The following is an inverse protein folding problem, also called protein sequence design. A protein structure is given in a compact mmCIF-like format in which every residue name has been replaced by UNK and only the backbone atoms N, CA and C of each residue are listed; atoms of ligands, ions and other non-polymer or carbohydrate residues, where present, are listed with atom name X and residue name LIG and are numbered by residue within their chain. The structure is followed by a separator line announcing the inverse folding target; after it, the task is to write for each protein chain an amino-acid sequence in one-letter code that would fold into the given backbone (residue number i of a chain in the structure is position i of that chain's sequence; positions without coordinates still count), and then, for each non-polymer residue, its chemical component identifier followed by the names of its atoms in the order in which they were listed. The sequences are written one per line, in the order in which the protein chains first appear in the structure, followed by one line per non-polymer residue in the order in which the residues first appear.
data_IF_966433733690
#
_entry.id   IF_966433733690
#
_cell.length_a   1.000
_cell.length_b   1.000
_cell.length_c   1.000
_cell.angle_alpha   90.00
_cell.angle_beta   90.00
_cell.angle_gamma   90.00
#
_symmetry.space_group_name_H-M   'P 1'
#
loop_
_entity.id
_entity.type
_entity.pdbx_description
1 polymer ?
#
# COMPACT_ATOMS: atom_id res chain seq x y z
N UNK A 1 -0.52 55.50 -9.91
CA UNK A 1 0.28 54.13 -10.12
C UNK A 1 1.05 54.46 -9.18
N UNK A 2 0.75 53.05 -8.18
CA UNK A 2 2.16 52.87 -6.90
C UNK A 2 2.53 51.89 -7.17
N UNK A 3 4.01 52.32 -7.45
CA UNK A 3 5.21 51.46 -7.83
C UNK A 3 5.20 49.77 -6.77
N UNK A 4 5.56 49.22 -6.83
CA UNK A 4 5.56 48.05 -6.49
C UNK A 4 7.19 48.06 -6.56
N UNK A 5 7.83 47.26 -4.88
CA UNK A 5 8.85 47.87 -4.85
C UNK A 5 9.22 46.11 -5.16
N UNK A 6 10.83 46.17 -6.05
CA UNK A 6 11.13 44.70 -6.19
C UNK A 6 11.54 43.56 -5.11
N UNK A 7 11.14 43.91 -3.99
CA UNK A 7 11.60 43.20 -2.62
C UNK A 7 10.60 42.96 -2.48
N UNK A 8 9.09 42.99 -2.81
CA UNK A 8 8.11 42.83 -2.32
C UNK A 8 7.53 41.55 -3.34
N UNK A 9 8.05 41.98 -4.57
CA UNK A 9 8.11 40.32 -5.50
C UNK A 9 9.18 39.23 -4.92
N UNK A 10 10.31 39.28 -4.74
CA UNK A 10 11.07 38.27 -4.09
C UNK A 10 10.48 37.36 -2.75
N UNK A 11 9.76 38.16 -1.90
CA UNK A 11 9.22 37.45 -0.76
C UNK A 11 7.74 36.66 -1.39
N UNK A 12 7.07 37.32 -1.91
CA UNK A 12 5.92 36.57 -2.82
C UNK A 12 6.32 35.43 -3.18
N UNK A 13 7.55 35.53 -4.15
CA UNK A 13 7.79 34.05 -5.13
C UNK A 13 8.65 33.09 -4.25
N UNK A 14 9.37 33.56 -2.46
CA UNK A 14 10.02 32.72 -2.14
C UNK A 14 8.68 31.62 -0.94
N UNK A 15 7.42 32.58 -0.55
CA UNK A 15 6.21 32.10 -0.37
C UNK A 15 5.30 30.73 -1.09
N UNK A 16 5.61 31.52 -1.71
CA UNK A 16 4.76 30.66 -3.02
C UNK A 16 5.40 29.30 -3.45
N UNK A 17 6.74 29.05 -3.06
CA UNK A 17 7.54 27.84 -3.83
C UNK A 17 7.64 26.78 -2.20
N UNK A 18 7.56 28.04 -1.46
CA UNK A 18 7.62 27.02 0.01
C UNK A 18 6.12 26.72 0.12
N UNK A 19 4.88 27.16 0.11
CA UNK A 19 3.34 26.42 -0.12
C UNK A 19 3.34 24.98 -1.27
N UNK A 20 3.92 25.33 -2.40
CA UNK A 20 3.77 24.63 -3.63
C UNK A 20 5.03 23.00 -3.10
N UNK A 21 5.81 23.22 -2.42
CA UNK A 21 6.54 21.77 -1.58
C UNK A 21 5.51 21.27 -0.66
N UNK A 22 5.46 22.30 0.10
CA UNK A 22 4.36 21.54 1.20
C UNK A 22 3.40 21.29 0.53
N UNK A 23 2.59 21.63 -0.19
CA UNK A 23 1.19 21.12 -0.73
C UNK A 23 1.83 19.56 -1.57
N UNK A 24 3.01 19.91 -2.08
CA UNK A 24 3.48 18.08 -2.58
C UNK A 24 3.65 17.17 -1.64
N UNK A 25 4.55 17.56 -0.22
CA UNK A 25 4.40 16.76 0.24
C UNK A 25 3.69 16.32 0.89
N UNK A 26 2.38 16.85 1.24
CA UNK A 26 0.93 16.56 1.58
C UNK A 26 0.24 15.53 0.28
N UNK A 27 0.71 16.04 -0.64
CA UNK A 27 0.02 14.52 -1.48
C UNK A 27 0.70 13.36 -1.68
N UNK A 28 2.09 13.41 -1.19
CA UNK A 28 2.72 12.04 -0.83
C UNK A 28 2.12 11.43 -0.09
N UNK A 29 1.25 11.50 1.18
CA UNK A 29 0.92 11.04 2.17
C UNK A 29 -0.62 9.95 1.88
N UNK A 30 -0.24 9.69 0.72
CA UNK A 30 -2.09 8.98 0.20
C UNK A 30 -2.17 7.74 0.48
N UNK A 31 -3.00 7.18 1.55
CA UNK A 31 -2.72 5.76 2.28
C UNK A 31 -3.56 5.18 0.91
N UNK A 32 -2.79 3.25 0.71
CA UNK A 32 -3.52 2.52 -0.10
C UNK A 32 -4.89 2.99 0.14
N UNK A 33 -5.70 2.63 -0.30
CA UNK A 33 -7.31 2.15 -0.69
C UNK A 33 -7.25 0.70 0.44
N UNK A 34 -7.87 1.25 1.58
CA UNK A 34 -8.33 -0.07 2.33
C UNK A 34 -9.21 -1.48 1.56
N UNK A 35 -9.79 -0.74 0.40
CA UNK A 35 -10.16 -2.20 -0.93
C UNK A 35 -9.76 -2.13 -2.00
N UNK A 36 -9.72 -2.95 -2.56
CA UNK A 36 -8.84 -3.57 -3.92
C UNK A 36 -9.47 -3.95 -4.63
N UNK A 37 -9.56 -4.40 -5.84
CA UNK A 37 -9.93 -5.47 -6.63
C UNK A 37 -9.53 -5.77 -7.71
N UNK A 38 -9.06 -7.79 -7.80
CA UNK A 38 -8.92 -8.03 -8.37
C UNK A 38 -9.61 -8.92 -9.27
N UNK A 39 -10.08 -8.98 -10.48
CA UNK A 39 -11.29 -9.28 -11.62
C UNK A 39 -13.07 -10.02 -10.45
N UNK A 40 -13.29 -8.54 -10.08
CA UNK A 40 -14.37 -8.55 -9.29
C UNK A 40 -14.25 -9.02 -8.06
N UNK A 41 -13.34 -9.87 -7.45
CA UNK A 41 -12.87 -10.01 -6.73
C UNK A 41 -12.65 -9.26 -5.01
N UNK A 42 -13.00 -8.21 -4.46
CA UNK A 42 -12.33 -7.44 -3.01
C UNK A 42 -11.62 -8.39 -1.73
N UNK A 43 -10.55 -7.47 -1.95
CA UNK A 43 -9.16 -7.60 -0.97
C UNK A 43 -9.33 -6.57 -0.24
N UNK A 44 -9.50 -6.73 1.50
CA UNK A 44 -9.56 -6.10 2.16
C UNK A 44 -7.48 -5.67 3.02
N UNK A 45 -7.16 -4.60 3.02
CA UNK A 45 -5.83 -4.34 3.09
C UNK A 45 -5.59 -4.26 4.65
N UNK A 46 -5.07 -4.72 5.35
CA UNK A 46 -4.31 -4.61 6.91
C UNK A 46 -3.24 -4.51 6.83
N UNK A 47 -2.72 -3.12 6.66
CA UNK A 47 -0.98 -2.41 7.00
C UNK A 47 -0.75 -3.32 7.83
N UNK A 48 0.94 -3.16 8.40
CA UNK A 48 1.83 -3.53 9.03
C UNK A 48 1.10 -4.68 10.48
N UNK A 49 0.64 -5.93 9.62
CA UNK A 49 -0.23 -7.08 9.84
C UNK A 49 -0.32 -8.39 9.11
N UNK A 50 0.36 -9.40 9.45
CA UNK A 50 -0.34 -10.56 9.10
C UNK A 50 -1.33 -11.57 9.13
N UNK A 51 -2.18 -11.59 8.34
CA UNK A 51 -3.35 -13.31 8.57
C UNK A 51 -2.75 -14.23 9.27
N UNK A 52 -3.05 -15.01 10.29
CA UNK A 52 -2.68 -16.18 10.94
C UNK A 52 -3.46 -17.11 10.23
N UNK A 53 -3.19 -18.40 10.10
CA UNK A 53 -3.91 -19.18 9.17
C UNK A 53 -3.29 -20.59 8.39
N UNK A 54 -3.98 -20.94 7.88
CA UNK A 54 -3.69 -22.18 6.90
C UNK A 54 -3.17 -21.74 5.73
N UNK A 55 -1.64 -21.55 5.75
CA UNK A 55 -0.82 -21.33 4.39
C UNK A 55 -0.77 -23.01 3.33
N UNK A 56 -1.28 -22.47 2.01
CA UNK A 56 -1.38 -23.26 1.12
C UNK A 56 -0.68 -23.24 -0.06
N UNK A 57 0.01 -21.80 -0.02
CA UNK A 57 0.99 -21.74 -1.15
C UNK A 57 1.79 -20.55 -0.51
N UNK A 58 3.12 -20.61 -1.18
CA UNK A 58 4.01 -19.66 -1.14
C UNK A 58 4.68 -18.94 -2.43
N UNK A 59 5.11 -17.85 -3.13
CA UNK A 59 5.36 -17.27 -4.28
C UNK A 59 6.86 -16.02 -3.80
N UNK A 60 7.87 -16.35 -4.03
CA UNK A 60 8.93 -15.98 -3.57
C UNK A 60 9.23 -14.79 -4.80
N UNK A 61 10.05 -13.59 -4.76
CA UNK A 61 10.14 -12.61 -5.07
C UNK A 61 9.02 -11.84 -5.97
N UNK A 62 8.25 -11.39 -5.62
CA UNK A 62 6.83 -10.93 -6.42
C UNK A 62 7.42 -9.73 -6.43
N UNK A 63 7.28 -8.94 -7.70
CA UNK A 63 7.16 -7.66 -8.25
C UNK A 63 5.59 -6.97 -7.67
N UNK A 64 4.82 -7.74 -7.79
CA UNK A 64 3.68 -6.97 -7.33
C UNK A 64 2.29 -7.47 -6.40
N UNK A 65 1.82 -7.29 -5.74
CA UNK A 65 0.69 -7.84 -4.75
C UNK A 65 -0.13 -8.49 -6.19
N UNK A 66 -0.90 -8.10 -6.90
CA UNK A 66 -1.39 -8.61 -8.20
C UNK A 66 -1.10 -9.88 -8.67
N UNK A 67 0.13 -10.16 -8.55
CA UNK A 67 0.12 -11.38 -8.73
C UNK A 67 -0.07 -12.65 -8.03
N UNK A 68 -0.19 -12.05 -6.21
CA UNK A 68 -0.49 -13.26 -4.96
C UNK A 68 -1.99 -12.77 -5.28
N UNK A 69 -2.43 -11.96 -5.38
CA UNK A 69 -3.96 -11.82 -5.40
C UNK A 69 -4.32 -12.60 -6.39
N UNK A 70 -4.11 -12.54 -7.42
CA UNK A 70 -4.57 -13.68 -9.21
C UNK A 70 -4.38 -15.27 -8.39
N UNK A 71 -2.93 -15.36 -7.74
CA UNK A 71 -2.60 -16.76 -7.19
C UNK A 71 -3.59 -17.10 -6.47
N UNK A 72 -4.54 -16.42 -5.46
CA UNK A 72 -5.25 -16.75 -4.82
C UNK A 72 -6.67 -17.11 -5.04
N UNK A 73 -7.04 -16.04 -6.10
CA UNK A 73 -8.13 -16.26 -6.78
C UNK A 73 -8.09 -17.63 -6.97
N UNK A 74 -6.96 -18.05 -8.06
CA UNK A 74 -6.79 -19.43 -8.91
C UNK A 74 -7.14 -20.24 -8.03
N UNK A 75 -6.69 -20.54 -6.52
CA UNK A 75 -6.71 -21.37 -5.37
C UNK A 75 -8.31 -21.20 -4.60
N UNK A 76 -9.05 -20.60 -4.80
CA UNK A 76 -10.20 -20.62 -3.79
C UNK A 76 -9.95 -19.63 -2.52
N UNK A 77 -8.60 -19.25 -2.01
CA UNK A 77 -7.85 -18.59 -1.11
C UNK A 77 -8.31 -17.90 -0.35
N UNK A 78 -8.45 -17.39 1.21
CA UNK A 78 -9.42 -16.78 1.80
C UNK A 78 -8.53 -15.35 2.35
N UNK A 79 -7.27 -15.30 1.96
CA UNK A 79 -6.02 -14.18 2.38
C UNK A 79 -5.12 -14.72 2.08
N UNK A 80 -4.12 -13.64 1.30
CA UNK A 80 -2.55 -12.82 1.24
C UNK A 80 -2.34 -12.34 2.33
N UNK A 81 -1.16 -13.07 2.73
CA UNK A 81 -0.04 -11.87 3.07
C UNK A 81 1.36 -11.28 2.56
N UNK A 82 1.81 -10.31 2.20
CA UNK A 82 2.50 -9.82 1.93
C UNK A 82 3.50 -9.52 2.67
N UNK A 83 4.67 -9.77 2.10
CA UNK A 83 5.74 -10.24 3.34
C UNK A 83 7.20 -9.18 2.62
N UNK A 84 7.48 -7.90 3.15
CA UNK A 84 8.61 -7.43 2.88
C UNK A 84 9.31 -7.91 3.60
N UNK A 85 10.80 -8.78 2.27
CA UNK A 85 12.06 -9.67 2.94
C UNK A 85 13.40 -9.17 3.08
N UNK A 86 13.57 -8.05 2.20
CA UNK A 86 14.61 -6.94 2.04
C UNK A 86 14.05 -5.67 1.81
N UNK A 87 15.23 -4.90 0.72
CA UNK A 87 14.81 -3.28 0.85
C UNK A 87 13.53 -3.43 -0.64
N UNK A 88 14.23 -4.37 -1.53
CA UNK A 88 12.83 -4.51 -2.60
C UNK A 88 12.98 -5.79 -2.92
N UNK A 89 12.54 -6.65 -1.79
CA UNK A 89 12.66 -8.13 -1.96
C UNK A 89 11.17 -8.31 -1.08
N UNK A 90 10.36 -8.75 -2.13
CA UNK A 90 9.01 -9.20 -1.65
C UNK A 90 8.60 -10.69 -1.91
N UNK A 91 7.93 -11.61 -0.98
CA UNK A 91 7.52 -12.64 -1.29
C UNK A 91 5.67 -12.72 -0.48
N UNK A 92 5.16 -13.72 -1.03
CA UNK A 92 3.59 -13.65 -0.38
C UNK A 92 2.98 -14.79 -0.44
N UNK A 93 2.47 -15.15 1.07
CA UNK A 93 2.07 -16.69 1.69
C UNK A 93 0.11 -16.14 1.15
N UNK A 94 -0.11 -17.66 0.26
CA UNK A 94 -1.74 -17.50 -0.04
C UNK A 94 -2.52 -18.73 1.17
N UNK A 95 -3.32 -18.29 2.08
CA UNK A 95 -3.53 -18.77 2.76
C UNK A 95 -5.54 -19.52 2.22
N UNK A 96 -5.48 -20.73 2.87
CA UNK A 96 -6.63 -20.90 2.52
C UNK A 96 -8.02 -21.20 3.73
N UNK A 97 -7.48 -20.78 4.95
CA UNK A 97 -8.13 -19.77 6.05
C UNK A 97 -7.41 -18.94 6.51
N UNK A 98 -8.44 -18.20 7.55
CA UNK A 98 -8.15 -17.22 8.55
C UNK A 98 -8.51 -17.44 9.82
N UNK A 99 -7.12 -17.27 11.14
CA UNK A 99 -8.02 -17.62 12.23
C UNK A 99 -7.44 -16.63 13.04
N UNK A 100 -6.76 -15.71 12.62
CA UNK A 100 -6.41 -14.15 13.57
C UNK A 100 -5.37 -13.43 12.59
N UNK A 101 -5.10 -12.49 13.37
CA UNK A 101 -4.58 -11.39 13.07
C UNK A 101 -3.29 -10.56 13.84
N UNK A 102 -2.09 -10.55 13.33
CA UNK A 102 -1.23 -10.47 14.24
C UNK A 102 -0.03 -8.87 14.01
N UNK A 103 0.00 -7.97 14.62
CA UNK A 103 1.00 -7.58 14.23
C UNK A 103 2.43 -7.33 13.24
N UNK A 104 2.67 -7.31 12.42
CA UNK A 104 4.06 -7.35 11.65
C UNK A 104 4.46 -6.25 10.87
N UNK A 105 5.59 -6.18 11.23
CA UNK A 105 6.24 -4.75 10.47
C UNK A 105 6.75 -5.15 9.32
N UNK A 106 6.70 -4.57 8.14
CA UNK A 106 7.49 -5.16 6.64
C UNK A 106 5.70 -6.19 5.97
N UNK A 107 5.02 -6.41 6.96
CA UNK A 107 3.91 -6.45 6.29
C UNK A 107 2.47 -6.53 6.00
N UNK A 108 1.93 -6.79 5.24
CA UNK A 108 -0.12 -6.43 4.82
C UNK A 108 -0.86 -8.08 4.75
N UNK A 109 -1.69 -7.75 5.15
CA UNK A 109 -2.90 -8.76 4.98
C UNK A 109 -3.52 -8.31 4.37
N UNK A 110 -4.30 -8.73 3.38
CA UNK A 110 -4.88 -8.90 2.85
C UNK A 110 -6.10 -9.97 2.54
N UNK A 111 -7.04 -9.59 3.16
CA UNK A 111 -8.18 -10.95 3.08
C UNK A 111 -9.33 -10.38 2.02
N UNK A 112 -9.80 -11.46 1.50
CA UNK A 112 -10.75 -12.02 0.50
C UNK A 112 -12.09 -12.15 1.02
N UNK A 113 -13.17 -11.39 1.00
CA UNK A 113 -14.21 -11.21 1.44
C UNK A 113 -14.90 -12.06 0.28
N UNK A 114 -16.14 -12.80 0.01
CA UNK A 114 -16.97 -13.45 -0.81
C UNK A 114 -16.37 -14.87 -1.27
#
# INVERSE_FOLDING_TARGET
MKTISPGLLSTIAMWSTLCIMLLGLAACCVSLPQVQYVNDKPYHLMQTTECRGGKVYEINQVQDIDECKAACLHRNCRAVNLFQVGEYEFKCEILAYVRGYQPAQGAACYVSYY
#
